data_IF_278455533402
#
_entry.id   IF_278455533402
#
_cell.length_a   1.000
_cell.length_b   1.000
_cell.length_c   1.000
_cell.angle_alpha   90.00
_cell.angle_beta   90.00
_cell.angle_gamma   90.00
#
_symmetry.space_group_name_H-M   'P 1'
#
loop_
_entity.id
_entity.type
_entity.pdbx_description
1 polymer ?
#
# COMPACT_ATOMS: atom_id res chain seq x y z
N UNK A 1 24.78 9.23 44.22
CA UNK A 1 23.75 7.95 43.89
C UNK A 1 24.65 7.62 42.35
N UNK A 2 25.06 6.04 42.70
CA UNK A 2 25.78 5.73 41.80
C UNK A 2 24.94 4.95 40.76
N UNK A 3 25.00 5.19 39.56
CA UNK A 3 23.62 3.95 38.54
C UNK A 3 24.19 2.49 38.77
N UNK A 4 23.52 1.82 39.07
CA UNK A 4 23.38 0.20 38.90
C UNK A 4 24.09 -0.24 37.90
N UNK A 5 24.59 -1.39 37.41
CA UNK A 5 25.42 -1.37 36.08
C UNK A 5 24.06 -2.83 35.53
N UNK A 6 23.57 -1.88 34.37
CA UNK A 6 23.70 -2.61 33.22
C UNK A 6 23.38 -4.47 32.80
N UNK A 7 22.84 -5.28 34.02
CA UNK A 7 22.85 -6.26 34.19
C UNK A 7 21.58 -7.05 33.77
N UNK A 8 20.76 -6.31 32.80
CA UNK A 8 19.71 -6.71 31.50
C UNK A 8 19.60 -5.85 29.94
N UNK A 9 21.18 -5.64 30.15
CA UNK A 9 21.53 -5.39 28.65
C UNK A 9 22.30 -6.97 28.38
N UNK A 10 22.16 -7.82 28.44
CA UNK A 10 22.40 -8.77 27.90
C UNK A 10 21.00 -9.92 27.06
N UNK A 11 19.66 -9.59 28.28
CA UNK A 11 17.92 -9.80 27.88
C UNK A 11 17.55 -9.31 26.64
N UNK A 12 18.31 -7.94 26.89
CA UNK A 12 18.20 -6.94 25.87
C UNK A 12 18.51 -7.10 24.65
N UNK A 13 20.13 -7.27 24.72
CA UNK A 13 20.62 -8.23 23.08
C UNK A 13 19.78 -9.27 22.53
N UNK A 14 19.65 -10.56 23.72
CA UNK A 14 19.01 -11.34 23.47
C UNK A 14 18.01 -11.08 23.06
N UNK A 15 16.56 -10.49 23.11
CA UNK A 15 15.56 -10.07 23.03
C UNK A 15 15.61 -9.45 21.41
N UNK A 16 16.66 -8.17 21.34
CA UNK A 16 17.04 -7.98 19.74
C UNK A 16 17.24 -8.93 18.56
N UNK A 17 18.22 -10.03 19.09
CA UNK A 17 18.59 -10.95 18.01
C UNK A 17 17.61 -11.72 17.96
N UNK A 18 16.38 -12.38 19.09
CA UNK A 18 15.59 -13.02 19.00
C UNK A 18 14.30 -12.38 17.55
N UNK A 19 14.01 -10.98 18.32
CA UNK A 19 13.16 -9.90 17.05
C UNK A 19 13.85 -10.08 15.68
N UNK A 20 14.90 -10.13 15.55
CA UNK A 20 15.54 -9.50 14.43
C UNK A 20 15.55 -11.58 13.69
N UNK A 21 15.70 -12.93 14.27
CA UNK A 21 15.54 -13.81 13.70
C UNK A 21 14.33 -14.32 13.44
N UNK A 22 13.32 -13.99 14.25
CA UNK A 22 11.48 -13.63 13.90
C UNK A 22 11.37 -13.08 12.91
N UNK A 23 11.90 -11.89 12.69
CA UNK A 23 12.16 -11.31 11.44
C UNK A 23 12.24 -11.52 9.81
N UNK A 24 13.50 -12.18 10.07
CA UNK A 24 14.00 -12.59 8.94
C UNK A 24 13.21 -14.24 8.72
N UNK A 25 13.00 -15.19 9.69
CA UNK A 25 12.26 -16.21 9.64
C UNK A 25 10.78 -15.82 8.81
N UNK A 26 10.32 -15.46 9.63
CA UNK A 26 9.46 -14.61 9.06
C UNK A 26 8.68 -13.84 8.06
N UNK A 27 10.02 -13.36 7.03
CA UNK A 27 10.47 -12.86 6.05
C UNK A 27 9.03 -12.78 4.76
N UNK A 28 8.96 -13.97 4.40
CA UNK A 28 8.15 -14.63 3.35
C UNK A 28 6.91 -15.07 3.93
N UNK A 29 6.19 -15.46 5.05
CA UNK A 29 5.19 -15.75 5.78
C UNK A 29 4.05 -14.72 5.27
N UNK A 30 2.99 -15.57 4.72
CA UNK A 30 1.55 -15.10 4.74
C UNK A 30 1.65 -14.35 5.91
N UNK A 31 1.46 -13.02 6.18
CA UNK A 31 0.26 -12.61 7.18
C UNK A 31 -0.64 -13.29 7.40
N UNK A 32 -1.07 -14.03 8.44
CA UNK A 32 -2.66 -14.44 8.68
C UNK A 32 -3.59 -13.68 8.90
N UNK A 33 -3.31 -12.58 9.35
CA UNK A 33 -4.39 -11.49 9.47
C UNK A 33 -4.46 -10.92 7.94
N UNK A 34 -3.80 -11.17 7.08
CA UNK A 34 -4.23 -10.92 5.56
C UNK A 34 -5.46 -11.23 5.14
N UNK A 35 -6.38 -10.99 4.42
CA UNK A 35 -7.33 -11.09 3.84
C UNK A 35 -7.07 -12.03 2.49
N UNK A 36 -7.55 -12.99 2.55
CA UNK A 36 -7.23 -13.93 1.21
C UNK A 36 -7.71 -13.74 -0.09
N UNK A 37 -7.58 -13.24 -0.96
CA UNK A 37 -8.05 -13.57 -2.32
C UNK A 37 -8.60 -11.74 -2.43
N UNK A 38 -7.83 -10.92 -2.15
CA UNK A 38 -7.53 -9.43 -2.75
C UNK A 38 -5.96 -8.84 -2.57
N UNK A 39 -5.75 -7.86 -3.10
CA UNK A 39 -4.59 -7.07 -3.29
C UNK A 39 -4.82 -6.35 -2.59
N UNK A 40 -3.57 -5.96 -1.35
CA UNK A 40 -3.31 -4.54 -0.60
C UNK A 40 -3.49 -3.24 -1.13
N UNK A 41 -4.01 -2.41 -0.18
CA UNK A 41 -4.28 -1.14 -0.70
C UNK A 41 -2.67 -0.42 -1.44
N UNK A 42 -1.53 -0.86 -0.31
CA UNK A 42 -0.27 -0.30 -1.05
C UNK A 42 0.06 -1.02 -2.29
N UNK A 43 -0.21 -2.10 -2.54
CA UNK A 43 0.14 -2.67 -3.48
C UNK A 43 -1.28 -2.33 -4.96
N UNK A 44 -2.17 -1.98 -4.63
CA UNK A 44 -3.25 -1.35 -5.86
C UNK A 44 -2.96 -0.31 -5.84
N UNK A 45 -1.86 0.75 -5.04
CA UNK A 45 -1.34 2.42 -5.42
C UNK A 45 0.17 2.01 -6.20
N UNK A 46 0.98 0.54 -5.84
CA UNK A 46 1.82 0.83 -6.42
C UNK A 46 1.75 0.07 -7.96
N UNK A 47 0.64 -0.50 -8.16
CA UNK A 47 -0.19 -1.05 -9.54
C UNK A 47 -0.63 -0.40 -10.22
N UNK A 48 -1.35 0.93 -9.82
CA UNK A 48 -2.35 2.00 -10.12
C UNK A 48 -0.72 3.23 -10.88
N UNK A 49 0.12 3.45 -9.75
CA UNK A 49 1.23 4.15 -10.10
C UNK A 49 1.94 3.69 -11.58
N UNK A 50 2.16 2.11 -11.41
CA UNK A 50 3.06 1.46 -12.98
C UNK A 50 1.96 1.81 -14.16
N UNK A 51 0.50 1.16 -13.85
CA UNK A 51 -0.04 1.87 -14.95
C UNK A 51 0.05 3.41 -15.57
N UNK A 52 -0.55 3.85 -14.41
CA UNK A 52 0.22 5.53 -14.48
C UNK A 52 1.54 5.74 -15.52
N UNK A 53 2.43 5.49 -15.39
CA UNK A 53 3.56 5.72 -15.88
C UNK A 53 2.89 5.15 -17.44
N UNK A 54 3.25 4.21 -17.48
CA UNK A 54 3.13 3.21 -19.01
C UNK A 54 2.11 3.77 -19.79
N UNK A 55 1.00 4.35 -19.18
CA UNK A 55 0.19 5.77 -20.37
C UNK A 55 0.56 6.88 -20.26
N UNK A 56 2.07 7.24 -19.68
CA UNK A 56 3.02 8.39 -20.22
C UNK A 56 2.29 9.74 -18.95
N UNK A 57 1.67 9.43 -17.89
CA UNK A 57 1.14 9.91 -16.63
C UNK A 57 2.82 10.21 -15.72
N UNK A 58 3.59 10.83 -16.24
CA UNK A 58 4.90 11.06 -16.05
C UNK A 58 4.69 11.87 -14.61
N UNK A 59 5.30 12.06 -13.48
CA UNK A 59 5.74 12.98 -12.73
C UNK A 59 4.18 13.32 -11.26
N UNK A 60 3.29 11.79 -11.08
CA UNK A 60 2.15 11.61 -10.81
C UNK A 60 2.43 10.62 -9.35
N UNK A 61 1.89 11.31 -8.04
CA UNK A 61 1.95 10.50 -6.81
C UNK A 61 0.78 9.83 -6.47
N UNK A 62 0.46 8.90 -5.71
CA UNK A 62 -0.98 8.11 -4.87
C UNK A 62 -1.00 9.00 -3.94
N UNK A 63 -2.40 9.84 -4.22
CA UNK A 63 -2.82 10.53 -3.00
C UNK A 63 -3.83 9.78 -1.96
N UNK A 64 -4.16 8.37 -2.85
CA UNK A 64 -5.56 8.01 -1.76
C UNK A 64 -5.86 6.61 -2.24
N UNK A 65 -5.90 5.83 -1.79
CA UNK A 65 -6.55 4.41 -2.15
C UNK A 65 -7.93 3.67 -1.44
N UNK A 66 -8.85 3.63 -1.56
CA UNK A 66 -10.18 3.59 -1.53
C UNK A 66 -10.93 2.17 -1.80
N UNK A 67 -11.32 1.28 -1.41
CA UNK A 67 -12.17 0.30 -1.42
C UNK A 67 -13.45 0.61 -2.10
N UNK A 68 -13.87 0.26 -3.08
CA UNK A 68 -15.37 0.72 -3.30
C UNK A 68 -15.93 -0.73 -3.75
N UNK A 69 -17.32 -0.88 -2.69
CA UNK A 69 -17.86 -2.47 -2.93
C UNK A 69 -18.65 -2.27 -3.89
N UNK A 70 -18.86 -3.68 -4.65
CA UNK A 70 -20.18 -3.81 -5.14
C UNK A 70 -21.59 -3.14 -5.38
N UNK A 71 -21.86 -2.47 -6.07
CA UNK A 71 -23.20 -1.34 -5.66
C UNK A 71 -22.69 0.29 -5.19
N UNK A 72 -21.58 0.40 -5.52
CA UNK A 72 -20.83 1.78 -5.08
C UNK A 72 -20.41 2.24 -6.43
N UNK A 73 -21.11 2.04 -7.33
CA UNK A 73 -21.24 2.82 -8.99
C UNK A 73 -20.37 1.63 -9.49
N UNK A 74 -20.00 0.25 -9.70
CA UNK A 74 -19.90 -0.64 -10.36
C UNK A 74 -20.39 -1.99 -9.82
N UNK A 75 -20.43 -3.55 -10.71
CA UNK A 75 -20.84 -4.24 -10.62
C UNK A 75 -20.05 -4.99 -9.53
N UNK A 76 -19.01 -5.08 -9.39
CA UNK A 76 -17.87 -5.36 -8.53
C UNK A 76 -16.86 -4.67 -7.58
N UNK A 77 -16.97 -5.61 -6.54
CA UNK A 77 -15.70 -4.87 -5.99
C UNK A 77 -14.01 -4.30 -6.41
N UNK A 78 -13.95 -3.34 -6.23
CA UNK A 78 -12.81 -2.82 -7.01
C UNK A 78 -11.81 -1.69 -5.88
N UNK A 79 -10.98 -1.40 -6.34
CA UNK A 79 -9.69 0.10 -5.88
C UNK A 79 -9.98 0.65 -6.63
N UNK A 80 -10.16 2.01 -5.61
CA UNK A 80 -10.54 3.40 -6.68
C UNK A 80 -9.00 3.97 -6.16
N UNK A 81 -8.04 4.18 -6.79
CA UNK A 81 -6.73 4.80 -6.62
C UNK A 81 -6.68 6.38 -7.30
N UNK A 82 -6.72 7.46 -6.58
CA UNK A 82 -6.54 8.56 -6.71
C UNK A 82 -5.17 8.99 -6.83
N UNK A 83 -4.50 9.58 -8.63
CA UNK A 83 -3.15 10.25 -8.41
C UNK A 83 -3.43 11.70 -8.54
N UNK A 84 -2.48 12.33 -8.20
CA UNK A 84 -1.80 14.05 -8.76
C UNK A 84 -0.69 14.13 -9.24
N UNK A 85 -0.29 14.99 -9.91
CA UNK A 85 0.82 15.26 -10.61
C UNK A 85 1.92 16.12 -9.52
N UNK A 86 3.02 16.02 -9.43
CA UNK A 86 3.62 16.87 -8.32
C UNK A 86 5.05 17.57 -9.28
N UNK A 87 4.82 18.72 -8.73
CA UNK A 87 4.10 19.49 -7.45
C UNK A 87 2.32 19.28 -7.49
N UNK A 88 1.67 18.74 -5.76
CA UNK A 88 0.56 18.29 -5.91
C UNK A 88 -0.46 20.23 -6.38
N UNK A 89 -1.35 19.46 -7.67
CA UNK A 89 -2.30 20.18 -7.90
C UNK A 89 -3.69 20.41 -7.82
N UNK A 90 -3.81 20.05 -6.04
CA UNK A 90 -5.31 20.48 -5.77
C UNK A 90 -6.07 19.54 -6.03
N UNK A 91 -5.53 18.87 -6.93
CA UNK A 91 -6.35 17.40 -7.78
C UNK A 91 -6.95 18.24 -8.52
N UNK A 92 -6.58 19.14 -9.71
CA UNK A 92 -6.90 20.01 -10.55
C UNK A 92 -6.19 19.11 -12.07
N UNK A 93 -5.33 18.24 -11.54
CA UNK A 93 -4.71 17.50 -12.58
C UNK A 93 -4.89 16.17 -11.93
N UNK A 94 -5.75 15.79 -11.52
CA UNK A 94 -5.78 14.46 -10.89
C UNK A 94 -6.38 13.08 -12.06
N UNK A 95 -5.63 12.33 -11.80
CA UNK A 95 -6.10 11.00 -12.54
C UNK A 95 -6.59 9.28 -11.14
N UNK A 96 -7.97 9.34 -12.04
CA UNK A 96 -8.52 8.18 -11.13
C UNK A 96 -8.12 6.61 -12.09
N UNK A 97 -7.59 5.50 -11.09
CA UNK A 97 -7.69 4.58 -11.83
C UNK A 97 -8.25 3.27 -10.94
N UNK A 98 -9.20 2.93 -11.56
CA UNK A 98 -9.93 1.66 -11.02
C UNK A 98 -8.68 0.24 -11.08
N UNK A 99 -8.78 -0.35 -10.37
CA UNK A 99 -8.54 -1.71 -10.32
C UNK A 99 -9.46 -2.69 -10.11
N UNK A 100 -9.08 -3.99 -10.67
CA UNK A 100 -9.95 -5.28 -9.94
C UNK A 100 -9.22 -5.55 -8.40
N UNK A 101 -10.06 -5.81 -7.64
CA UNK A 101 -10.13 -6.04 -6.30
C UNK A 101 -8.63 -7.31 -6.22
N UNK A 102 -9.01 -8.38 -7.08
CA UNK A 102 -8.23 -9.63 -6.42
C UNK A 102 -6.38 -9.38 -7.13
N UNK A 103 -6.18 -9.25 -8.49
CA UNK A 103 -5.38 -9.34 -9.24
C UNK A 103 -4.90 -7.68 -9.36
N UNK A 104 -5.20 -6.48 -9.04
CA UNK A 104 -4.79 -5.30 -9.90
C UNK A 104 -4.88 -4.87 -10.97
N UNK A 105 -5.90 -6.14 -11.75
CA UNK A 105 -6.09 -5.34 -13.14
C UNK A 105 -6.67 -3.98 -13.64
N UNK A 106 -6.20 -3.53 -14.47
CA UNK A 106 -7.42 -2.27 -14.52
C UNK A 106 -8.11 -2.53 -15.62
N UNK A 107 -9.08 -1.92 -14.54
CA UNK A 107 -10.75 -1.55 -15.13
C UNK A 107 -11.24 -0.37 -15.88
N UNK A 108 -10.45 0.61 -15.09
CA UNK A 108 -10.61 2.17 -15.69
C UNK A 108 -9.74 3.06 -15.23
N UNK A 109 -9.56 4.35 -16.14
CA UNK A 109 -8.93 5.40 -15.71
C UNK A 109 -9.71 6.59 -16.42
N UNK A 110 -10.33 7.45 -15.44
CA UNK A 110 -11.17 8.79 -15.38
C UNK A 110 -9.82 10.16 -14.52
N UNK A 111 -10.72 10.95 -15.50
CA UNK A 111 -10.02 12.03 -14.64
C UNK A 111 -11.57 12.65 -14.25
N UNK A 112 -10.87 13.29 -12.93
CA UNK A 112 -12.19 13.86 -12.05
C UNK A 112 -12.60 14.97 -12.84
N UNK A 113 -13.81 15.79 -12.83
CA UNK A 113 -13.75 17.02 -13.54
C UNK A 113 -14.36 17.79 -12.49
#
# INVERSE_FOLDING_TARGET
MTPRPRRWWPFYLAWLVLCAMLFVALRGAEDPSRPKGRLLPVAAGDRALAIAKARGYRGYEVVQVARAKKGEGAPEDRWVVLLDQVPHTSLRRAVVIELAIGDGTLLRIRKPR
#
